data_IF_591583044770
#
_entry.id   IF_591583044770
#
_cell.length_a   1.000
_cell.length_b   1.000
_cell.length_c   1.000
_cell.angle_alpha   90.00
_cell.angle_beta   90.00
_cell.angle_gamma   90.00
#
_symmetry.space_group_name_H-M   'P 1'
#
loop_
_entity.id
_entity.type
_entity.pdbx_description
1 polymer ?
#
# COMPACT_ATOMS: atom_id res chain seq x y z
N UNK A 1 -4.74 16.06 41.94
CA UNK A 1 -3.80 14.81 41.34
C UNK A 1 -4.92 14.11 40.10
N UNK A 2 -3.71 13.46 39.39
CA UNK A 2 -3.69 12.72 38.48
C UNK A 2 -5.25 11.70 38.31
N UNK A 3 -6.18 11.92 37.51
CA UNK A 3 -5.92 11.47 35.85
C UNK A 3 -5.75 10.15 35.51
N UNK A 4 -6.88 9.52 35.16
CA UNK A 4 -6.60 7.81 34.67
C UNK A 4 -7.62 7.82 33.48
N UNK A 5 -6.57 8.17 32.38
CA UNK A 5 -7.04 8.24 30.74
C UNK A 5 -7.30 6.41 30.74
N UNK A 6 -8.36 6.08 30.08
CA UNK A 6 -8.81 4.89 29.46
C UNK A 6 -7.82 4.48 29.21
N UNK A 7 -6.84 3.92 28.97
CA UNK A 7 -5.77 2.68 28.45
C UNK A 7 -6.45 1.41 28.09
N UNK A 8 -7.39 1.06 27.07
CA UNK A 8 -7.99 0.02 26.17
C UNK A 8 -6.75 -0.47 25.66
N UNK A 9 -6.10 -1.81 25.25
CA UNK A 9 -4.72 -2.12 25.15
C UNK A 9 -5.28 -2.33 23.62
N UNK A 10 -3.99 -2.46 22.93
CA UNK A 10 -4.15 -2.42 21.42
C UNK A 10 -4.89 -3.95 20.60
N UNK A 11 -6.10 -4.13 20.55
CA UNK A 11 -6.29 -4.71 19.73
C UNK A 11 -5.89 -5.70 18.65
N UNK A 12 -5.43 -6.88 18.58
CA UNK A 12 -4.59 -7.48 17.85
C UNK A 12 -4.25 -6.30 16.46
N UNK A 13 -3.29 -6.14 15.88
CA UNK A 13 -2.91 -4.89 15.57
C UNK A 13 -3.44 -5.19 13.90
N UNK A 14 -4.70 -4.62 14.07
CA UNK A 14 -5.33 -4.38 12.55
C UNK A 14 -4.52 -4.04 11.20
N UNK A 15 -3.96 -4.46 10.75
CA UNK A 15 -3.19 -4.06 9.01
C UNK A 15 -3.96 -4.23 8.50
N UNK A 16 -3.85 -2.83 7.27
CA UNK A 16 -4.33 -2.62 6.26
C UNK A 16 -3.82 -3.38 5.27
N UNK A 17 -4.55 -3.97 4.31
CA UNK A 17 -3.84 -4.45 3.07
C UNK A 17 -4.54 -3.90 1.84
N UNK A 18 -3.79 -3.45 0.75
CA UNK A 18 -4.21 -2.87 -0.09
C UNK A 18 -3.73 -3.68 -1.20
N UNK A 19 -4.89 -4.59 -2.25
CA UNK A 19 -3.80 -5.42 -3.71
C UNK A 19 -4.20 -4.07 -4.20
N UNK A 20 -3.44 -4.13 -5.20
CA UNK A 20 -3.07 -3.43 -6.52
C UNK A 20 -3.23 -4.28 -7.73
N UNK A 21 -3.70 -5.56 -7.46
CA UNK A 21 -3.63 -6.31 -8.69
C UNK A 21 -2.57 -6.47 -9.54
N UNK A 22 -2.34 -6.56 -10.85
CA UNK A 22 -1.78 -6.81 -12.65
C UNK A 22 -1.36 -5.52 -12.71
N UNK A 23 0.16 -5.04 -12.36
CA UNK A 23 1.00 -4.05 -12.56
C UNK A 23 2.36 -4.24 -13.46
N UNK A 24 2.34 -3.59 -14.90
CA UNK A 24 3.77 -3.93 -15.37
C UNK A 24 5.00 -4.07 -14.37
N UNK A 25 6.22 -4.66 -14.71
CA UNK A 25 7.69 -4.89 -13.93
C UNK A 25 7.89 -3.03 -14.08
N UNK A 26 7.94 -2.69 -14.85
CA UNK A 26 8.75 -1.38 -14.84
C UNK A 26 7.53 -0.25 -13.58
N UNK A 27 6.53 -0.59 -13.57
CA UNK A 27 5.65 0.44 -12.76
C UNK A 27 5.75 -0.54 -11.29
N UNK A 28 6.09 -1.47 -10.67
CA UNK A 28 6.61 -2.40 -9.55
C UNK A 28 7.80 -2.01 -9.68
N UNK A 29 8.59 -1.45 -10.78
CA UNK A 29 10.03 -1.13 -9.96
C UNK A 29 9.73 0.13 -9.56
N UNK A 30 9.47 0.90 -10.22
CA UNK A 30 9.31 2.36 -10.00
C UNK A 30 8.84 2.41 -8.69
N UNK A 31 7.51 2.01 -7.80
CA UNK A 31 6.99 1.94 -6.96
C UNK A 31 7.71 1.33 -5.90
N UNK A 32 8.34 0.24 -6.06
CA UNK A 32 10.01 -0.30 -4.68
C UNK A 32 10.61 1.20 -4.89
N UNK A 33 10.90 2.41 -5.68
CA UNK A 33 11.56 3.33 -5.53
C UNK A 33 10.84 4.30 -4.77
N UNK A 34 9.84 3.97 -4.31
CA UNK A 34 8.71 5.41 -4.04
C UNK A 34 8.60 6.16 -5.23
N UNK A 35 8.81 5.90 -6.36
CA UNK A 35 8.20 6.92 -7.35
C UNK A 35 7.10 6.23 -8.65
N UNK A 36 6.50 7.47 -9.10
CA UNK A 36 6.22 7.23 -10.14
C UNK A 36 4.36 6.93 -9.93
N UNK A 37 3.46 6.95 -11.25
CA UNK A 37 2.13 6.87 -10.60
C UNK A 37 1.35 5.96 -9.76
N UNK A 38 2.15 4.84 -9.75
CA UNK A 38 1.92 3.79 -8.88
C UNK A 38 1.89 4.34 -7.44
N UNK A 39 2.90 4.99 -7.37
CA UNK A 39 3.08 5.12 -5.62
C UNK A 39 2.31 6.85 -5.38
N UNK A 40 1.99 7.28 -6.38
CA UNK A 40 0.79 8.69 -6.59
C UNK A 40 -0.10 7.82 -6.28
N UNK A 41 -0.61 6.60 -6.87
CA UNK A 41 -2.37 6.00 -6.87
C UNK A 41 -2.10 5.59 -5.44
N UNK A 42 -0.80 4.86 -4.46
CA UNK A 42 -1.00 4.48 -2.75
C UNK A 42 -1.03 5.74 -2.12
N UNK A 43 -0.31 6.64 -2.36
CA UNK A 43 -0.67 7.89 -1.39
C UNK A 43 -1.91 9.00 -1.27
N UNK A 44 -2.68 8.80 -2.56
CA UNK A 44 -4.07 9.27 -2.53
C UNK A 44 -4.64 8.44 -1.64
N UNK A 45 -4.92 6.87 -1.74
CA UNK A 45 -5.31 5.76 -0.63
C UNK A 45 -4.66 6.22 0.57
N UNK A 46 -3.83 6.24 0.94
CA UNK A 46 -3.15 6.46 2.29
C UNK A 46 -4.09 7.69 2.88
N UNK A 47 -3.91 8.44 1.90
CA UNK A 47 -4.46 9.78 2.33
C UNK A 47 -5.70 9.52 2.57
N UNK A 48 -6.77 9.10 1.94
CA UNK A 48 -8.39 8.84 1.96
C UNK A 48 -8.62 8.01 3.07
N UNK A 49 -7.67 6.99 3.74
CA UNK A 49 -7.78 6.16 4.42
C UNK A 49 -7.22 6.95 6.14
N UNK A 50 -6.73 8.08 5.57
CA UNK A 50 -6.14 9.08 7.11
C UNK A 50 -7.49 9.76 7.05
N UNK A 51 -7.59 10.07 6.34
CA UNK A 51 -9.32 11.52 6.22
C UNK A 51 -10.33 10.68 6.97
N UNK A 52 -10.88 9.73 6.15
CA UNK A 52 -11.86 9.06 6.76
C UNK A 52 -11.87 8.12 8.56
N UNK A 53 -10.47 8.18 9.19
CA UNK A 53 -9.89 8.14 10.33
C UNK A 53 -9.92 6.83 10.38
N UNK A 54 -9.50 5.90 9.45
CA UNK A 54 -9.40 4.65 9.62
C UNK A 54 -7.65 4.18 9.56
N UNK A 55 -6.60 5.23 9.73
CA UNK A 55 -5.48 5.45 10.31
C UNK A 55 -5.43 6.65 11.11
N UNK A 56 -5.36 5.89 12.36
CA UNK A 56 -4.75 6.83 13.70
C UNK A 56 -3.62 6.60 13.72
N UNK A 57 -2.95 7.89 14.00
CA UNK A 57 -1.28 7.64 14.10
C UNK A 57 -0.83 7.08 14.86
N UNK A 58 -1.64 5.97 15.63
CA UNK A 58 -0.92 4.74 16.18
C UNK A 58 -0.46 3.18 15.07
N UNK A 59 0.62 4.10 14.34
CA UNK A 59 1.54 2.83 13.71
C UNK A 59 0.95 2.01 12.92
N UNK A 60 -0.52 1.90 12.23
CA UNK A 60 -1.63 0.59 11.59
C UNK A 60 -0.23 0.29 10.22
N UNK A 61 0.10 -0.70 10.40
CA UNK A 61 1.15 -1.15 8.77
C UNK A 61 0.05 -1.38 7.83
N UNK A 62 0.34 -0.85 7.11
CA UNK A 62 -0.38 -1.06 5.36
C UNK A 62 0.96 -1.73 4.60
N UNK A 63 0.00 -2.96 4.21
CA UNK A 63 0.88 -3.88 3.77
C UNK A 63 0.14 -3.65 2.24
N UNK A 64 0.96 -3.27 1.13
CA UNK A 64 0.37 -3.42 -0.33
C UNK A 64 1.13 -4.63 -1.16
N UNK A 65 0.46 -4.99 -1.47
CA UNK A 65 0.32 -6.38 -2.26
C UNK A 65 0.36 -5.77 -3.99
N UNK A 66 1.15 -6.15 -4.77
CA UNK A 66 1.41 -6.06 -5.95
C UNK A 66 1.69 -7.35 -7.18
N UNK A 67 0.94 -7.57 -8.18
CA UNK A 67 1.15 -8.70 -8.91
C UNK A 67 1.91 -8.67 -9.91
N UNK A 68 2.90 -8.77 -10.50
CA UNK A 68 3.74 -8.75 -12.15
C UNK A 68 3.14 -9.24 -13.09
N UNK A 69 2.50 -8.15 -13.83
CA UNK A 69 1.84 -8.98 -15.07
C UNK A 69 2.96 -9.77 -15.72
N UNK A 70 3.18 -11.44 -16.23
CA UNK A 70 3.93 -11.37 -17.45
C UNK A 70 4.22 -10.82 -18.70
N UNK A 71 5.21 -10.48 -19.23
CA UNK A 71 5.34 -9.60 -20.06
C UNK A 71 5.33 -10.92 -20.95
N UNK A 72 4.79 -10.68 -22.36
CA UNK A 72 4.89 -11.52 -23.69
C UNK A 72 5.87 -11.36 -24.10
N UNK A 73 7.25 -11.76 -24.06
CA UNK A 73 8.05 -11.10 -24.43
C UNK A 73 8.25 -11.87 -25.94
N UNK A 74 7.79 -10.88 -26.75
CA UNK A 74 7.97 -10.85 -28.37
C UNK A 74 9.35 -10.72 -28.65
N UNK A 75 9.61 -12.14 -28.98
CA UNK A 75 10.75 -12.91 -29.64
C UNK A 75 10.33 -12.04 -31.10
N UNK A 76 11.58 -10.89 -31.13
CA UNK A 76 11.69 -10.12 -32.89
C UNK A 76 12.28 -11.43 -33.67
N UNK A 77 10.84 -11.48 -34.94
CA UNK A 77 12.06 -12.50 -35.91
C UNK A 77 11.03 -13.95 -36.29
N UNK A 78 10.15 -14.49 -35.31
CA UNK A 78 9.44 -15.42 -35.20
C UNK A 78 8.06 -14.54 -35.88
N UNK A 79 7.44 -15.19 -36.66
CA UNK A 79 6.12 -14.88 -37.69
C UNK A 79 6.45 -16.43 -38.16
#
# INVERSE_FOLDING_TARGET
>A
MTKEGSTSAPATGSHIVVDLGRKKWKQIKKLRKGQGKLMDEVSSVIQELKTAGKITGAAQPVIVVVREKKGTMKIPGLN
#
